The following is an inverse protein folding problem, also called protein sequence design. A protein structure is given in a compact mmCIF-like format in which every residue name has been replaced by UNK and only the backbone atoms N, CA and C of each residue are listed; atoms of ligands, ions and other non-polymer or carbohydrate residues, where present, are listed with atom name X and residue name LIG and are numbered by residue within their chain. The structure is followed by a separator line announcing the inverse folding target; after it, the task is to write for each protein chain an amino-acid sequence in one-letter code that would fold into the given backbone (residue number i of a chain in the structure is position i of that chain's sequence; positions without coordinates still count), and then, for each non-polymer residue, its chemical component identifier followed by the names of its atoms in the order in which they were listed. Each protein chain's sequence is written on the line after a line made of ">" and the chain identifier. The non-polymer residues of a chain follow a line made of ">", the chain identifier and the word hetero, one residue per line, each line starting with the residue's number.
data_IF_224051992644
#
_entry.id   IF_224051992644
#
_cell.length_a   1.000
_cell.length_b   1.000
_cell.length_c   1.000
_cell.angle_alpha   90.00
_cell.angle_beta   90.00
_cell.angle_gamma   90.00
#
_symmetry.space_group_name_H-M   'P 1'
#
loop_
_entity.id
_entity.type
_entity.pdbx_description
1 polymer ?
#
# COMPACT_ATOMS: atom_id res chain seq x y z
N UNK A 1 -56.24 -10.68 -41.15
CA UNK A 1 -55.27 -9.76 -40.24
C UNK A 1 -54.02 -10.06 -40.03
N UNK A 2 -53.43 -9.03 -40.75
CA UNK A 2 -51.89 -8.65 -40.58
C UNK A 2 -51.16 -8.02 -39.05
N UNK A 3 -50.15 -9.35 -38.80
CA UNK A 3 -49.61 -9.28 -37.14
C UNK A 3 -48.15 -8.04 -37.88
N UNK A 4 -48.48 -6.93 -37.42
CA UNK A 4 -47.38 -6.09 -37.46
C UNK A 4 -46.44 -6.53 -36.28
N UNK A 5 -45.51 -7.14 -36.61
CA UNK A 5 -44.21 -7.36 -36.31
C UNK A 5 -43.56 -6.24 -35.74
N UNK A 6 -43.64 -5.35 -34.24
CA UNK A 6 -43.29 -4.14 -34.65
C UNK A 6 -41.55 -5.16 -33.79
N UNK A 7 -40.81 -5.35 -35.35
CA UNK A 7 -38.98 -5.28 -34.74
C UNK A 7 -38.72 -4.17 -34.21
N UNK A 8 -38.80 -4.18 -33.05
CA UNK A 8 -37.67 -3.76 -32.12
C UNK A 8 -36.42 -3.90 -32.50
N UNK A 9 -35.70 -2.61 -33.37
CA UNK A 9 -34.49 -2.54 -33.10
C UNK A 9 -34.31 -1.90 -32.04
N UNK A 10 -33.59 -2.65 -30.67
CA UNK A 10 -32.70 -2.43 -29.69
C UNK A 10 -31.87 -2.36 -30.11
N UNK A 11 -31.43 -0.70 -30.93
CA UNK A 11 -30.00 -0.52 -30.89
C UNK A 11 -29.73 -0.23 -29.55
N UNK A 12 -29.00 -0.92 -28.61
CA UNK A 12 -28.55 -1.29 -27.77
C UNK A 12 -26.99 -0.67 -28.37
N UNK A 13 -26.64 0.78 -28.42
CA UNK A 13 -25.61 1.30 -28.51
C UNK A 13 -24.59 0.91 -27.17
N UNK A 14 -24.10 -0.23 -27.62
CA UNK A 14 -23.07 -0.94 -26.60
C UNK A 14 -21.94 0.37 -26.44
N UNK A 15 -21.98 1.25 -27.01
CA UNK A 15 -20.38 1.99 -26.95
C UNK A 15 -20.81 2.87 -25.92
N UNK A 16 -19.55 3.11 -25.39
CA UNK A 16 -19.09 3.91 -24.39
C UNK A 16 -19.54 5.73 -24.89
N UNK A 17 -19.50 6.73 -24.17
CA UNK A 17 -20.11 7.96 -24.32
C UNK A 17 -19.58 8.96 -23.55
N UNK A 18 -17.71 8.81 -23.76
CA UNK A 18 -17.00 9.61 -22.63
C UNK A 18 -17.37 11.04 -22.54
N UNK A 19 -17.64 11.52 -23.77
CA UNK A 19 -18.42 13.28 -23.98
C UNK A 19 -18.84 13.42 -22.46
N UNK A 20 -20.08 12.47 -22.00
CA UNK A 20 -21.07 12.19 -20.84
C UNK A 20 -20.17 12.68 -19.52
N UNK A 21 -18.86 12.44 -19.46
CA UNK A 21 -18.36 12.64 -17.90
C UNK A 21 -16.86 13.21 -18.27
N UNK A 22 -16.60 13.82 -19.67
CA UNK A 22 -15.44 14.41 -19.46
C UNK A 22 -15.33 16.10 -19.18
N UNK A 23 -16.32 16.17 -18.76
CA UNK A 23 -16.76 17.93 -18.05
C UNK A 23 -16.39 17.56 -16.34
N UNK A 24 -15.80 16.62 -15.91
CA UNK A 24 -15.41 16.17 -14.72
C UNK A 24 -14.14 17.10 -14.29
N UNK A 25 -14.01 17.72 -12.86
CA UNK A 25 -12.72 17.89 -12.40
C UNK A 25 -11.62 17.20 -12.40
N UNK A 26 -10.49 17.76 -11.86
CA UNK A 26 -9.10 16.97 -11.34
C UNK A 26 -9.85 16.33 -9.61
N UNK A 27 -9.92 17.32 -8.96
CA UNK A 27 -10.80 17.27 -7.91
C UNK A 27 -11.35 15.99 -7.90
N UNK A 28 -12.45 16.11 -8.70
CA UNK A 28 -13.48 15.27 -8.62
C UNK A 28 -13.24 13.57 -8.63
N UNK A 29 -12.07 13.97 -9.43
CA UNK A 29 -11.82 12.42 -10.28
C UNK A 29 -10.68 11.45 -9.09
N UNK A 30 -10.15 12.50 -8.43
CA UNK A 30 -9.17 12.05 -7.25
C UNK A 30 -9.87 11.73 -6.04
N UNK A 31 -11.04 12.18 -5.90
CA UNK A 31 -12.27 11.69 -4.93
C UNK A 31 -12.32 9.92 -5.11
N UNK A 32 -12.61 9.58 -6.70
CA UNK A 32 -12.55 8.33 -6.97
C UNK A 32 -12.50 7.02 -6.38
N UNK A 33 -12.84 6.29 -6.08
CA UNK A 33 -12.38 4.88 -5.67
C UNK A 33 -12.58 4.21 -6.09
N UNK A 34 -12.49 2.62 -5.85
CA UNK A 34 -13.28 1.22 -6.72
C UNK A 34 -13.84 1.07 -5.46
N UNK A 35 -15.53 0.80 -6.07
CA UNK A 35 -16.54 0.71 -5.52
C UNK A 35 -17.23 1.94 -5.45
N UNK A 36 -16.86 3.07 -5.43
CA UNK A 36 -17.76 4.49 -5.24
C UNK A 36 -18.66 4.15 -6.92
N UNK A 37 -19.92 4.91 -5.59
CA UNK A 37 -21.24 5.28 -7.30
C UNK A 37 -20.80 6.08 -8.41
N UNK A 38 -21.06 5.37 -9.46
CA UNK A 38 -20.71 5.84 -10.98
C UNK A 38 -22.23 7.04 -11.42
N UNK A 39 -23.10 6.19 -11.91
CA UNK A 39 -24.38 6.23 -11.99
C UNK A 39 -24.62 6.93 -13.61
N UNK A 40 -23.21 6.77 -14.07
CA UNK A 40 -23.41 7.14 -15.37
C UNK A 40 -23.50 5.71 -16.49
N UNK A 41 -24.29 6.04 -17.47
CA UNK A 41 -24.76 4.95 -18.23
C UNK A 41 -24.78 3.78 -17.80
N UNK A 42 -25.56 3.66 -16.79
CA UNK A 42 -25.92 2.25 -16.09
C UNK A 42 -25.43 1.61 -15.38
N UNK A 43 -24.04 2.02 -15.24
CA UNK A 43 -23.11 1.48 -14.39
C UNK A 43 -23.40 2.21 -12.92
N UNK A 44 -23.43 0.96 -12.25
CA UNK A 44 -23.73 1.43 -10.96
C UNK A 44 -22.73 1.73 -9.86
N UNK A 45 -21.37 1.40 -9.85
CA UNK A 45 -20.51 2.01 -9.26
C UNK A 45 -19.01 1.58 -10.35
N UNK A 46 -18.14 2.04 -9.72
CA UNK A 46 -16.57 1.81 -10.18
C UNK A 46 -16.21 0.30 -9.55
N UNK A 47 -15.33 -1.13 -10.66
CA UNK A 47 -14.97 -1.67 -9.95
C UNK A 47 -13.26 -2.08 -9.35
N UNK A 48 -13.78 -3.00 -8.81
CA UNK A 48 -12.92 -3.13 -8.11
C UNK A 48 -11.44 -3.49 -8.24
N UNK A 49 -10.63 -2.96 -8.20
CA UNK A 49 -8.62 -2.79 -8.08
C UNK A 49 -8.65 -4.43 -8.91
N UNK A 50 -8.86 -5.54 -7.81
CA UNK A 50 -8.69 -6.73 -8.03
C UNK A 50 -8.67 -7.57 -8.90
N UNK A 51 -8.92 -6.94 -10.40
CA UNK A 51 -8.63 -7.35 -11.54
C UNK A 51 -7.21 -6.14 -12.17
N UNK A 52 -6.12 -6.55 -11.91
CA UNK A 52 -5.08 -6.50 -12.15
C UNK A 52 -5.03 -5.32 -13.54
N UNK A 53 -4.83 -4.17 -13.63
CA UNK A 53 -4.88 -3.63 -14.82
C UNK A 53 -5.57 -2.93 -16.09
N UNK A 54 -6.99 -2.79 -15.49
CA UNK A 54 -8.41 -3.22 -16.48
C UNK A 54 -8.32 -1.22 -17.05
N UNK A 55 -7.81 -0.58 -16.27
CA UNK A 55 -6.97 0.89 -16.57
C UNK A 55 -5.57 1.66 -16.19
N UNK A 56 -5.15 1.57 -17.05
CA UNK A 56 -3.77 2.15 -16.92
C UNK A 56 -3.25 3.16 -17.17
N UNK A 57 -2.54 3.84 -16.12
CA UNK A 57 -2.11 5.55 -16.67
C UNK A 57 -0.44 5.17 -17.32
N UNK A 58 0.21 5.59 -18.41
CA UNK A 58 1.77 5.76 -18.93
C UNK A 58 1.89 7.30 -19.69
N UNK A 59 3.04 7.52 -18.99
CA UNK A 59 3.77 8.91 -19.78
C UNK A 59 4.80 8.92 -20.29
N UNK A 60 5.16 9.63 -21.61
CA UNK A 60 6.66 9.87 -22.06
C UNK A 60 7.60 10.49 -21.19
N UNK A 61 6.84 11.23 -20.24
CA UNK A 61 7.81 12.33 -19.27
C UNK A 61 8.55 11.59 -18.63
N UNK A 62 10.21 12.03 -18.88
CA UNK A 62 11.41 10.71 -18.40
C UNK A 62 11.42 11.08 -17.14
N UNK A 63 11.72 9.85 -16.18
CA UNK A 63 11.81 9.86 -14.63
C UNK A 63 12.61 11.16 -13.95
N UNK A 64 13.32 12.01 -14.58
CA UNK A 64 14.38 12.68 -14.22
C UNK A 64 12.82 13.92 -13.89
N UNK A 65 11.76 14.18 -14.70
CA UNK A 65 10.90 15.18 -14.43
C UNK A 65 10.57 15.46 -16.07
N UNK A 66 9.00 16.87 -15.73
CA UNK A 66 9.01 17.42 -17.28
C UNK A 66 9.83 18.95 -17.15
N UNK A 67 10.40 18.85 -18.38
CA UNK A 67 10.48 20.47 -18.69
C UNK A 67 9.30 21.83 -18.72
N UNK A 68 9.06 22.81 -18.30
CA UNK A 68 8.21 23.85 -19.06
C UNK A 68 8.30 24.07 -20.33
N UNK A 69 6.70 24.13 -20.49
CA UNK A 69 6.24 24.25 -22.11
C UNK A 69 6.94 23.46 -23.18
N UNK A 70 6.53 21.83 -22.76
CA UNK A 70 7.15 21.21 -23.19
C UNK A 70 5.96 19.73 -23.51
N UNK A 71 6.23 19.31 -25.02
CA UNK A 71 4.68 18.54 -24.96
C UNK A 71 5.51 16.91 -24.51
N UNK A 72 4.75 16.09 -24.03
CA UNK A 72 4.75 14.94 -23.28
C UNK A 72 3.40 13.92 -23.67
N UNK A 73 3.58 12.95 -24.41
CA UNK A 73 2.30 11.78 -24.39
C UNK A 73 2.47 11.26 -23.39
N UNK A 74 0.65 11.12 -22.89
CA UNK A 74 -0.10 10.59 -21.71
C UNK A 74 -0.81 9.29 -22.23
N UNK A 75 -1.24 8.16 -21.98
CA UNK A 75 -1.53 7.42 -22.41
C UNK A 75 -2.34 6.90 -21.52
N UNK A 76 -3.95 6.14 -21.65
CA UNK A 76 -4.55 5.12 -21.17
C UNK A 76 -4.86 3.93 -21.73
N UNK A 77 -4.34 2.87 -21.16
CA UNK A 77 -4.47 2.04 -21.83
C UNK A 77 -5.79 0.80 -20.76
N UNK A 78 -6.46 0.09 -21.52
CA UNK A 78 -7.32 -1.22 -20.84
C UNK A 78 -6.65 -2.42 -21.35
N UNK A 79 -6.94 -3.65 -20.86
CA UNK A 79 -6.92 -5.28 -21.17
C UNK A 79 -8.58 -5.12 -21.83
N UNK A 80 -9.46 -4.77 -21.78
CA UNK A 80 -10.26 -4.77 -22.33
C UNK A 80 -10.56 -4.68 -23.56
N UNK A 81 -11.00 -5.76 -24.78
CA UNK A 81 -11.30 -5.68 -26.32
C UNK A 81 -12.26 -4.07 -26.39
N UNK A 82 -12.16 -3.52 -27.28
CA UNK A 82 -12.21 -1.91 -28.02
C UNK A 82 -13.37 -2.10 -27.77
N UNK A 83 -14.07 -0.69 -28.28
CA UNK A 83 -15.26 -0.22 -27.50
C UNK A 83 -15.12 0.46 -26.12
N UNK A 84 -14.02 0.91 -25.65
CA UNK A 84 -13.98 2.02 -24.18
C UNK A 84 -14.15 3.11 -24.55
N UNK A 85 -14.53 3.86 -23.25
CA UNK A 85 -14.63 5.21 -23.79
C UNK A 85 -13.85 5.38 -22.26
N UNK A 86 -12.67 6.33 -22.79
CA UNK A 86 -11.50 6.74 -21.65
C UNK A 86 -12.01 8.33 -21.43
N UNK A 87 -11.54 8.74 -20.24
CA UNK A 87 -11.10 9.94 -20.21
C UNK A 87 -10.12 10.39 -19.45
N UNK A 88 -9.43 11.69 -19.59
CA UNK A 88 -8.14 11.65 -18.82
C UNK A 88 -8.11 12.71 -18.57
N UNK A 89 -7.38 13.43 -17.50
CA UNK A 89 -7.40 14.80 -16.53
C UNK A 89 -6.40 14.82 -15.95
N UNK A 90 -5.54 16.03 -15.64
CA UNK A 90 -4.37 16.33 -15.15
C UNK A 90 -5.18 17.86 -14.39
N UNK A 91 -4.38 17.58 -13.36
CA UNK A 91 -4.09 18.72 -12.66
C UNK A 91 -4.13 20.21 -12.88
N UNK A 92 -2.75 20.20 -13.49
CA UNK A 92 -2.09 21.12 -13.87
C UNK A 92 -1.67 20.83 -15.95
N UNK A 93 -1.52 22.32 -16.13
CA UNK A 93 -0.48 21.82 -17.64
C UNK A 93 -2.42 21.82 -18.57
N UNK A 94 -1.71 21.41 -20.06
CA UNK A 94 -3.55 21.67 -20.95
C UNK A 94 -2.87 20.06 -21.72
N UNK A 95 -4.10 19.62 -22.25
CA UNK A 95 -4.22 18.40 -23.02
C UNK A 95 -4.25 19.31 -24.49
N UNK A 96 -3.35 19.28 -25.47
CA UNK A 96 -3.46 19.45 -26.93
C UNK A 96 -3.47 18.57 -27.76
N UNK A 97 -5.52 18.49 -27.79
CA UNK A 97 -6.03 17.68 -28.86
C UNK A 97 -7.11 18.47 -29.50
N UNK A 98 -7.56 17.94 -30.20
CA UNK A 98 -8.97 17.97 -31.10
C UNK A 98 -9.95 19.23 -30.85
N UNK A 99 -9.99 20.01 -31.68
CA UNK A 99 -11.22 21.72 -30.65
C UNK A 99 -12.08 21.05 -30.32
N UNK A 100 -12.66 19.57 -30.34
CA UNK A 100 -14.37 19.60 -29.79
C UNK A 100 -13.73 18.53 -28.44
N UNK A 101 -12.71 17.60 -28.13
CA UNK A 101 -12.58 17.02 -27.05
C UNK A 101 -11.27 16.69 -26.51
N UNK A 102 -10.87 17.76 -25.79
CA UNK A 102 -9.25 17.42 -25.77
C UNK A 102 -8.87 15.88 -24.66
N UNK A 103 -9.67 15.94 -23.75
CA UNK A 103 -9.49 15.17 -22.82
C UNK A 103 -10.37 13.20 -22.77
N UNK A 104 -10.98 13.38 -23.76
CA UNK A 104 -11.99 12.27 -23.79
C UNK A 104 -11.83 11.47 -25.36
N UNK A 105 -11.74 10.00 -25.43
CA UNK A 105 -11.36 9.40 -26.38
C UNK A 105 -12.14 7.99 -26.47
N UNK A 106 -12.66 7.21 -27.60
CA UNK A 106 -13.24 5.94 -27.34
C UNK A 106 -12.41 5.15 -28.62
N UNK A 107 -12.29 3.80 -28.07
CA UNK A 107 -11.78 3.03 -29.02
C UNK A 107 -12.42 2.03 -29.45
N UNK A 108 -12.31 1.86 -30.95
CA UNK A 108 -13.29 1.15 -31.92
C UNK A 108 -13.32 -0.89 -31.52
N UNK A 109 -14.55 -0.86 -31.83
CA UNK A 109 -14.79 -2.54 -31.41
C UNK A 109 -13.88 -3.40 -31.79
N UNK A 110 -13.41 -3.38 -32.96
CA UNK A 110 -12.56 -4.35 -33.31
C UNK A 110 -11.22 -4.44 -32.93
N UNK A 111 -10.54 -3.03 -32.17
CA UNK A 111 -9.19 -2.92 -31.56
C UNK A 111 -9.43 -3.97 -30.51
N UNK A 112 -8.01 -4.76 -30.25
CA UNK A 112 -7.82 -6.19 -29.64
C UNK A 112 -7.01 -5.53 -28.05
N UNK A 113 -6.72 -4.32 -27.99
CA UNK A 113 -6.23 -3.44 -27.14
C UNK A 113 -6.71 -2.18 -27.38
N UNK A 114 -7.13 -1.58 -25.88
CA UNK A 114 -8.06 -0.07 -25.81
C UNK A 114 -6.76 0.62 -25.30
N UNK A 115 -6.16 1.32 -26.41
CA UNK A 115 -5.41 2.19 -25.67
C UNK A 115 -5.49 3.95 -26.59
N UNK A 116 -5.37 4.58 -25.28
CA UNK A 116 -5.19 6.18 -26.30
C UNK A 116 -4.18 7.17 -25.91
N UNK A 117 -4.02 7.74 -26.32
CA UNK A 117 -2.82 8.77 -26.16
C UNK A 117 -3.19 10.08 -26.94
N UNK A 118 -2.63 11.14 -25.34
CA UNK A 118 -2.98 12.64 -25.59
C UNK A 118 -1.65 12.98 -25.49
N UNK A 119 -1.73 14.54 -26.42
CA UNK A 119 -0.28 15.07 -26.19
C UNK A 119 -1.00 16.61 -24.88
N UNK A 120 0.19 16.47 -24.14
CA UNK A 120 0.14 17.15 -22.99
C UNK A 120 0.80 18.39 -22.62
N UNK A 121 0.88 19.37 -22.73
CA UNK A 121 1.58 20.42 -22.85
C UNK A 121 2.05 20.65 -21.35
N UNK A 122 3.24 20.65 -20.66
CA UNK A 122 3.61 20.78 -19.16
C UNK A 122 2.90 21.98 -18.72
N UNK A 123 2.66 22.64 -17.55
CA UNK A 123 2.48 23.79 -17.17
C UNK A 123 3.80 24.71 -16.49
N UNK A 124 3.95 25.63 -16.58
CA UNK A 124 5.28 26.78 -16.64
C UNK A 124 5.16 27.07 -14.92
N UNK A 125 4.37 27.19 -14.69
CA UNK A 125 3.58 27.56 -13.08
C UNK A 125 3.94 26.64 -12.02
N UNK A 126 3.68 25.62 -12.16
CA UNK A 126 3.38 24.28 -11.07
C UNK A 126 4.65 23.70 -10.94
N UNK A 127 5.13 23.07 -10.14
CA UNK A 127 6.14 21.99 -10.18
C UNK A 127 6.06 20.42 -9.90
N UNK A 128 4.82 20.62 -9.90
CA UNK A 128 4.05 19.08 -10.17
C UNK A 128 2.65 18.42 -11.23
N UNK A 129 2.22 18.02 -11.56
CA UNK A 129 0.84 17.32 -12.50
C UNK A 129 0.89 16.15 -11.96
N UNK A 130 -0.11 16.28 -11.69
CA UNK A 130 -1.15 14.39 -11.58
C UNK A 130 -2.23 14.05 -12.35
N UNK A 131 -2.33 12.79 -13.14
CA UNK A 131 -2.80 12.81 -14.22
C UNK A 131 -4.29 11.31 -13.55
N UNK A 132 -5.64 11.74 -13.84
CA UNK A 132 -6.22 10.79 -13.33
C UNK A 132 -6.99 10.43 -14.61
N UNK A 133 -7.58 8.76 -14.75
CA UNK A 133 -7.94 8.78 -15.82
C UNK A 133 -9.33 7.63 -15.06
N UNK A 134 -10.08 7.66 -16.05
CA UNK A 134 -11.43 6.77 -16.00
C UNK A 134 -11.97 5.90 -17.19
N UNK A 135 -12.06 4.39 -17.51
CA UNK A 135 -12.06 4.01 -18.13
C UNK A 135 -13.31 2.75 -18.56
N UNK A 136 -14.39 3.05 -19.81
CA UNK A 136 -15.99 2.64 -19.48
C UNK A 136 -15.97 1.51 -20.44
N UNK A 137 -16.62 0.69 -20.93
CA UNK A 137 -16.57 -0.42 -21.49
C UNK A 137 -17.86 -0.10 -21.96
N UNK A 138 -18.81 0.46 -22.04
CA UNK A 138 -20.10 0.36 -22.57
C UNK A 138 -21.48 1.08 -21.60
N UNK A 139 -22.56 1.25 -22.93
CA UNK A 139 -23.81 1.38 -21.94
C UNK A 139 -24.08 0.49 -20.75
N UNK A 140 -24.40 -0.24 -19.40
CA UNK A 140 -24.32 -1.17 -18.33
C UNK A 140 -23.41 -1.94 -18.71
N UNK A 141 -21.94 -1.44 -19.13
CA UNK A 141 -20.79 -2.51 -18.82
C UNK A 141 -19.87 -1.79 -17.12
N UNK A 142 -18.92 -1.99 -17.21
CA UNK A 142 -18.05 -1.78 -16.45
C UNK A 142 -17.55 -0.45 -16.49
N UNK A 143 -17.26 0.10 -15.08
CA UNK A 143 -16.20 1.25 -15.08
C UNK A 143 -15.19 1.29 -14.25
N UNK A 144 -13.47 1.87 -14.33
CA UNK A 144 -12.34 1.44 -13.84
C UNK A 144 -11.52 2.57 -13.57
N UNK A 145 -11.05 3.04 -12.66
CA UNK A 145 -10.35 4.33 -12.14
C UNK A 145 -8.79 3.73 -12.28
N UNK A 146 -8.17 4.64 -12.81
CA UNK A 146 -6.63 4.59 -12.97
C UNK A 146 -6.36 5.00 -11.62
N UNK A 147 -4.74 4.36 -11.22
CA UNK A 147 -4.45 4.81 -10.58
C UNK A 147 -3.67 6.56 -10.60
N UNK A 148 -3.81 7.28 -9.81
CA UNK A 148 -3.13 8.28 -9.98
C UNK A 148 -1.84 8.48 -10.42
N UNK A 149 -1.27 9.13 -11.55
CA UNK A 149 0.30 9.24 -11.74
C UNK A 149 0.24 10.55 -11.67
N UNK A 150 1.79 10.61 -10.83
CA UNK A 150 1.66 11.91 -10.65
C UNK A 150 3.64 12.58 -10.88
N UNK A 151 3.96 13.56 -11.26
CA UNK A 151 4.78 13.98 -12.45
C UNK A 151 5.85 15.08 -11.86
N UNK A 152 6.78 15.23 -11.66
CA UNK A 152 7.73 16.54 -11.18
C UNK A 152 8.29 16.72 -11.77
N UNK A 153 8.27 18.57 -11.87
CA UNK A 153 9.46 19.19 -12.92
C UNK A 153 10.89 18.75 -12.75
N UNK A 154 11.16 18.87 -14.05
CA UNK A 154 12.84 18.76 -13.80
C UNK A 154 13.79 19.56 -12.59
N UNK A 155 14.82 18.61 -12.22
CA UNK A 155 15.24 19.39 -11.52
C UNK A 155 14.49 19.18 -9.57
N UNK A 156 13.53 19.02 -9.84
CA UNK A 156 12.55 18.65 -8.66
C UNK A 156 13.06 17.17 -7.80
N UNK A 157 12.73 16.97 -6.55
CA UNK A 157 12.86 15.74 -6.04
C UNK A 157 11.55 14.94 -6.42
N UNK A 158 11.90 13.77 -6.78
CA UNK A 158 11.02 12.66 -7.39
C UNK A 158 10.40 11.57 -6.57
N UNK A 159 10.39 11.82 -5.02
CA UNK A 159 10.55 10.99 -3.98
C UNK A 159 9.14 11.85 -3.25
N UNK A 160 7.92 11.13 -3.29
CA UNK A 160 6.88 11.38 -2.53
C UNK A 160 6.98 10.88 -0.94
N UNK A 161 6.87 12.34 0.06
CA UNK A 161 7.05 11.72 1.43
C UNK A 161 5.47 11.56 1.91
N UNK A 162 4.94 10.84 2.48
CA UNK A 162 3.90 10.69 3.52
C UNK A 162 3.73 12.04 4.42
N UNK A 163 3.09 12.42 4.74
CA UNK A 163 2.56 12.89 6.01
C UNK A 163 2.31 12.15 7.24
N UNK A 164 3.63 12.57 8.07
CA UNK A 164 4.04 11.89 9.19
C UNK A 164 4.59 13.13 10.30
N UNK A 165 3.78 12.97 11.34
CA UNK A 165 4.84 13.86 12.35
C UNK A 165 5.65 14.07 13.04
N UNK A 166 6.31 12.71 12.99
CA UNK A 166 7.55 12.12 13.42
C UNK A 166 8.39 11.41 12.38
N UNK A 167 8.86 11.20 11.56
CA UNK A 167 9.43 10.61 10.74
C UNK A 167 10.25 11.64 9.65
N UNK A 168 11.62 11.99 9.86
CA UNK A 168 12.49 13.34 9.18
C UNK A 168 12.44 12.37 7.96
N UNK A 169 12.45 12.85 6.46
CA UNK A 169 12.52 12.39 5.61
C UNK A 169 14.03 12.67 5.08
N UNK A 170 14.29 11.41 4.02
CA UNK A 170 15.91 11.10 4.25
C UNK A 170 16.54 12.06 3.05
N UNK A 171 15.85 12.26 2.07
CA UNK A 171 15.78 13.28 1.01
C UNK A 171 14.87 14.07 1.14
N UNK A 172 15.19 15.24 0.00
CA UNK A 172 14.39 16.28 -0.34
C UNK A 172 13.42 15.38 -0.94
N UNK A 173 11.69 15.55 -0.76
CA UNK A 173 10.88 15.07 -0.94
C UNK A 173 9.62 15.82 -1.25
N UNK A 174 8.27 15.34 -2.44
CA UNK A 174 7.26 16.40 -2.21
C UNK A 174 6.35 15.78 -0.83
N UNK A 175 5.77 16.64 -0.08
CA UNK A 175 4.44 16.55 0.67
C UNK A 175 3.53 16.40 -0.01
N UNK A 176 2.85 16.01 -0.34
CA UNK A 176 1.72 15.45 -0.48
C UNK A 176 0.49 15.08 0.62
N UNK A 177 -1.01 15.50 0.35
CA UNK A 177 -1.76 14.77 0.88
C UNK A 177 -1.52 13.60 0.36
N UNK A 178 -2.27 12.35 1.24
CA UNK A 178 -2.51 11.01 0.61
C UNK A 178 -3.77 10.84 -0.27
N UNK A 179 -4.66 12.16 0.15
CA UNK A 179 -5.68 11.98 -0.56
C UNK A 179 -5.77 13.36 -1.93
N UNK A 180 -4.59 13.55 -2.58
CA UNK A 180 -4.37 14.66 -3.51
C UNK A 180 -4.20 15.72 -3.66
N UNK A 181 -4.06 16.89 -2.67
CA UNK A 181 -4.02 18.33 -3.03
C UNK A 181 -3.22 18.64 -3.24
N UNK A 182 -2.44 18.14 -4.94
CA UNK A 182 -1.18 18.39 -5.23
C UNK A 182 -0.57 19.97 -5.81
N UNK A 183 -1.62 21.11 -6.00
CA UNK A 183 -1.90 22.23 -6.20
C UNK A 183 -1.02 23.15 -4.85
N UNK A 184 -0.72 22.57 -4.32
CA UNK A 184 -0.01 23.09 -3.11
C UNK A 184 1.22 22.14 -2.43
N UNK A 185 1.56 21.50 -3.21
CA UNK A 185 3.04 20.65 -3.09
C UNK A 185 4.00 21.36 -2.18
N UNK A 186 4.45 20.77 -1.17
CA UNK A 186 5.38 21.74 -0.39
C UNK A 186 6.93 20.74 -0.72
N UNK A 187 7.90 21.20 -1.24
CA UNK A 187 9.16 20.28 -0.77
C UNK A 187 9.89 20.41 0.40
N UNK A 188 9.80 19.19 1.33
CA UNK A 188 10.38 19.21 2.62
C UNK A 188 11.94 19.17 2.19
N UNK A 189 12.52 19.76 2.69
CA UNK A 189 14.15 19.42 3.03
C UNK A 189 14.51 18.22 3.90
N UNK A 190 15.77 17.29 3.48
CA UNK A 190 16.32 16.22 4.25
C UNK A 190 16.53 17.03 5.80
N UNK A 191 15.87 15.96 6.73
CA UNK A 191 15.71 16.25 7.98
C UNK A 191 14.37 16.78 8.51
N UNK A 192 13.37 17.40 7.51
CA UNK A 192 12.17 18.48 8.29
C UNK A 192 11.00 16.92 7.91
N UNK A 193 9.63 17.05 8.54
CA UNK A 193 8.89 15.90 8.42
C UNK A 193 7.68 16.94 7.95
N UNK A 194 7.24 16.14 7.08
CA UNK A 194 5.71 16.29 6.07
C UNK A 194 4.07 16.49 6.94
N UNK A 195 3.88 17.40 7.11
CA UNK A 195 2.60 17.40 8.42
C UNK A 195 1.38 17.00 7.52
N UNK A 196 0.32 16.71 8.49
CA UNK A 196 -0.72 16.43 7.95
C UNK A 196 -1.29 17.42 7.40
N UNK A 197 -1.06 18.81 7.62
CA UNK A 197 -2.12 20.10 6.95
C UNK A 197 -0.70 20.30 5.63
N UNK A 198 -0.05 19.38 5.31
CA UNK A 198 1.21 19.96 4.08
C UNK A 198 2.04 20.77 4.60
N UNK A 199 2.50 20.87 5.38
CA UNK A 199 3.57 22.09 6.10
C UNK A 199 4.62 20.90 6.73
N UNK A 200 5.87 21.55 5.63
CA UNK A 200 7.20 21.36 6.20
C UNK A 200 7.51 21.94 7.59
N UNK A 201 7.68 21.32 8.66
CA UNK A 201 8.08 21.83 9.76
C UNK A 201 9.21 20.75 10.20
N UNK A 202 10.08 21.71 11.06
CA UNK A 202 11.47 20.32 12.49
C UNK A 202 10.25 19.54 12.99
N UNK A 203 10.71 18.36 12.78
CA UNK A 203 10.34 16.92 13.49
C UNK A 203 10.01 17.35 15.04
N UNK A 204 9.45 17.19 15.87
CA UNK A 204 9.28 17.41 17.11
C UNK A 204 9.58 16.48 18.21
N UNK A 205 10.54 16.67 17.91
CA UNK A 205 11.50 15.48 18.73
C UNK A 205 12.02 13.93 18.84
N UNK A 206 13.33 13.60 18.94
CA UNK A 206 14.51 14.18 19.49
C UNK A 206 16.10 13.42 18.77
N UNK A 207 16.79 13.76 19.40
CA UNK A 207 18.11 13.27 18.82
C UNK A 207 18.24 11.81 18.70
N UNK A 208 17.64 11.12 17.91
CA UNK A 208 17.58 9.61 17.51
C UNK A 208 17.08 8.93 16.12
N UNK A 209 17.07 10.09 15.13
CA UNK A 209 17.02 9.10 13.86
C UNK A 209 18.67 8.91 13.54
N UNK A 210 19.02 8.12 14.69
CA UNK A 210 20.04 7.06 13.88
C UNK A 210 19.38 6.16 13.04
N UNK A 211 19.41 6.42 11.69
CA UNK A 211 18.67 4.92 10.87
C UNK A 211 18.11 4.02 11.85
N UNK A 212 16.45 4.34 12.00
CA UNK A 212 16.08 2.85 12.24
C UNK A 212 17.00 1.89 10.97
N UNK A 213 17.92 1.40 11.17
CA UNK A 213 18.25 -0.09 10.74
C UNK A 213 16.73 -1.05 10.74
N UNK A 214 15.96 -1.21 9.87
CA UNK A 214 15.16 -2.79 10.60
C UNK A 214 16.09 -3.28 11.58
N UNK A 215 15.85 -3.40 12.66
CA UNK A 215 16.53 -4.75 13.86
C UNK A 215 15.23 -5.49 13.20
N UNK A 216 16.04 -6.56 12.96
CA UNK A 216 15.00 -7.60 12.29
C UNK A 216 14.15 -8.05 13.71
N UNK A 217 12.99 -8.01 13.98
CA UNK A 217 11.97 -8.72 14.94
C UNK A 217 12.37 -9.81 15.69
N UNK A 218 12.88 -10.37 15.13
CA UNK A 218 14.10 -11.47 15.50
C UNK A 218 14.92 -11.45 16.53
N UNK A 219 15.68 -10.38 16.02
CA UNK A 219 16.61 -9.97 17.23
C UNK A 219 15.85 -9.61 18.65
N UNK A 220 15.09 -8.88 18.60
CA UNK A 220 14.07 -8.75 19.77
C UNK A 220 13.27 -9.90 20.84
N UNK A 221 13.08 -10.46 19.56
CA UNK A 221 12.15 -11.97 19.65
C UNK A 221 13.56 -12.81 20.70
N UNK A 222 14.66 -12.85 20.17
CA UNK A 222 15.73 -13.16 20.94
C UNK A 222 16.58 -12.82 22.23
N UNK A 223 16.59 -11.71 21.99
CA UNK A 223 16.78 -10.93 23.46
C UNK A 223 15.74 -11.23 24.63
N UNK A 224 14.11 -11.02 24.32
CA UNK A 224 12.98 -11.46 25.16
C UNK A 224 13.15 -13.08 25.84
N UNK A 225 13.60 -13.61 24.61
CA UNK A 225 13.62 -15.06 25.08
C UNK A 225 14.58 -15.50 25.99
N UNK A 226 15.68 -14.64 26.16
CA UNK A 226 16.91 -14.54 26.58
C UNK A 226 16.84 -14.45 28.08
N UNK A 227 16.48 -13.03 27.76
CA UNK A 227 15.68 -12.35 29.44
C UNK A 227 14.63 -13.18 30.49
N UNK A 228 13.76 -14.03 29.44
CA UNK A 228 12.41 -15.09 30.32
C UNK A 228 13.37 -16.14 30.79
N UNK A 229 14.71 -16.60 29.93
CA UNK A 229 14.93 -18.01 30.30
C UNK A 229 16.44 -17.63 31.64
N UNK A 230 16.88 -16.33 31.75
CA UNK A 230 17.73 -16.22 32.81
C UNK A 230 16.83 -16.00 33.84
N UNK A 231 15.43 -15.56 33.31
CA UNK A 231 14.48 -15.21 34.78
C UNK A 231 13.75 -16.71 35.21
N UNK A 232 13.59 -17.55 34.32
CA UNK A 232 13.20 -18.69 35.04
C UNK A 232 14.33 -19.38 35.55
N UNK A 233 15.89 -19.66 35.08
CA UNK A 233 16.92 -19.62 35.86
C UNK A 233 16.89 -19.89 37.36
N UNK A 234 16.94 -18.31 37.42
CA UNK A 234 16.83 -17.33 38.85
C UNK A 234 15.69 -18.26 39.74
N UNK A 235 14.77 -17.96 39.25
CA UNK A 235 13.21 -18.54 39.60
C UNK A 235 13.71 -20.40 40.23
N UNK A 236 13.84 -20.96 39.32
CA UNK A 236 14.66 -22.16 39.70
C UNK A 236 15.46 -22.32 40.98
N UNK A 237 16.35 -21.57 40.73
CA UNK A 237 17.76 -21.32 41.66
C UNK A 237 17.10 -21.10 43.17
N UNK A 238 16.29 -20.14 43.11
CA UNK A 238 15.28 -18.91 44.20
C UNK A 238 14.75 -20.51 45.19
N UNK A 239 13.75 -21.31 44.02
CA UNK A 239 13.14 -22.32 44.80
C UNK A 239 13.85 -23.48 45.22
N UNK A 240 14.70 -24.17 44.35
CA UNK A 240 15.96 -25.28 45.18
C UNK A 240 16.23 -24.69 46.50
N UNK A 241 16.58 -23.38 46.50
CA UNK A 241 17.41 -23.23 47.27
C UNK A 241 16.72 -22.72 48.74
N UNK A 242 15.13 -22.52 48.82
CA UNK A 242 14.11 -22.16 49.54
C UNK A 242 13.79 -23.74 50.01
N UNK A 243 13.36 -25.21 49.21
CA UNK A 243 13.25 -26.32 49.14
C UNK A 243 14.89 -27.02 49.53
N UNK A 244 15.79 -26.87 49.66
CA UNK A 244 17.28 -27.24 50.48
C UNK A 244 17.28 -26.89 51.83
N UNK A 245 16.52 -25.20 52.16
CA UNK A 245 17.26 -24.84 53.44
C UNK A 245 15.67 -25.41 54.54
N UNK A 246 14.56 -26.07 53.94
CA UNK A 246 13.34 -26.90 54.76
C UNK A 246 14.02 -28.43 54.81
N UNK A 247 14.52 -29.26 53.77
CA UNK A 247 15.49 -30.10 54.51
C UNK A 247 16.53 -30.25 55.12
N UNK A 248 17.57 -29.34 54.85
CA UNK A 248 18.26 -29.13 56.15
C UNK A 248 17.80 -29.32 57.30
N UNK A 249 16.65 -28.46 57.92
CA UNK A 249 15.88 -28.17 59.09
C UNK A 249 15.41 -30.07 59.19
N UNK A 250 14.54 -30.37 58.58
CA UNK A 250 14.20 -31.62 59.00
C UNK A 250 15.63 -33.05 59.07
N UNK A 251 16.21 -32.85 58.78
CA UNK A 251 17.78 -33.64 59.29
C UNK A 251 18.12 -33.63 60.27
N UNK A 252 18.10 -32.50 61.01
CA UNK A 252 18.60 -32.33 62.43
C UNK A 252 17.36 -32.53 63.50
N UNK A 253 16.22 -33.24 63.02
CA UNK A 253 15.80 -33.47 63.61
C UNK A 253 15.50 -35.15 63.82
N UNK A 254 15.97 -35.88 62.81
CA UNK A 254 16.26 -37.36 63.42
C UNK A 254 17.66 -37.61 63.18
N UNK A 255 18.67 -36.72 64.21
CA UNK A 255 19.46 -37.64 64.42
C UNK A 255 19.44 -38.31 65.87
N UNK A 256 18.07 -39.39 65.52
CA UNK A 256 18.13 -39.92 66.67
C UNK A 256 18.71 -41.14 66.60
N UNK A 257 19.74 -41.59 66.64
CA UNK A 257 20.79 -42.92 67.35
C UNK A 257 19.74 -44.26 66.76
N UNK A 258 19.82 -44.48 65.95
CA UNK A 258 19.82 -46.09 65.33
C UNK A 258 20.79 -46.53 65.69
N UNK A 259 20.37 -47.25 66.89
CA UNK A 259 20.99 -48.00 67.75
C UNK A 259 20.80 -49.74 66.92
N UNK A 260 22.30 -50.41 66.10
CA UNK A 260 22.32 -51.27 65.50
C UNK A 260 22.05 -52.11 66.40
N UNK A 261 21.41 -53.21 65.94
CA UNK A 261 21.24 -54.07 66.85
C UNK A 261 22.22 -55.45 66.29
N UNK A 262 22.79 -55.67 67.16
CA UNK A 262 24.20 -56.80 66.95
C UNK A 262 23.43 -57.85 67.04
N UNK A 263 23.44 -58.40 66.36
CA UNK A 263 23.01 -59.70 66.23
C UNK A 263 24.03 -61.02 65.32
N UNK A 264 24.74 -61.42 66.14
CA UNK A 264 25.11 -62.61 65.87
C UNK A 264 24.16 -63.72 64.71
N UNK A 265 24.86 -64.08 63.65
CA UNK A 265 24.93 -65.71 63.50
C UNK A 265 25.13 -66.29 61.67
N UNK A 266 26.00 -66.84 61.58
CA UNK A 266 26.35 -68.17 60.86
C UNK A 266 25.04 -68.39 59.86
N UNK A 267 25.40 -68.40 58.38
CA UNK A 267 24.79 -69.68 57.32
C UNK A 267 25.41 -69.59 56.18
N UNK A 268 26.57 -69.20 55.24
CA UNK A 268 26.31 -71.04 54.74
C UNK A 268 25.81 -71.33 53.37
N UNK A 269 26.80 -71.03 52.18
CA UNK A 269 26.40 -71.72 50.80
C UNK A 269 25.02 -71.70 50.59
N UNK A 270 25.09 -71.56 49.07
CA UNK A 270 25.13 -72.02 48.01
C UNK A 270 24.98 -71.83 46.49
N UNK A 271 26.09 -71.66 45.95
CA UNK A 271 25.91 -71.63 44.52
C UNK A 271 24.63 -72.51 43.40
N UNK A 272 24.13 -71.90 42.85
CA UNK A 272 23.56 -72.67 41.65
C UNK A 272 24.16 -72.18 40.31
N UNK A 273 24.66 -72.85 39.14
CA UNK A 273 25.24 -72.64 38.00
C UNK A 273 24.21 -72.89 36.96
N UNK A 274 23.88 -72.32 35.82
CA UNK A 274 23.41 -73.29 34.08
C UNK A 274 21.81 -72.92 34.52
N UNK A 275 21.65 -72.35 32.84
CA UNK A 275 21.68 -72.55 31.72
C UNK A 275 21.81 -70.94 30.97
#
# INVERSE_FOLDING_TARGET
>A
MCGARILALRLISTLAYPQFWQFKTAEFMRKLQPGDPFEIMSIDRFQNKSFRTNCRLSTSIPPTGFEVNTLYSVSVETNEPGGVGHVIISSTGAFQQEPSRPSAACTMYAEKHSLRSWQWMSPTDANSSSFFAVCVTGYGGLAYVADALTVFRDGQPQEICSPSNSTAVLADCHCLAVDGDFGNSKICSAGACCWEDLQCRHCSGGLGCLAKAERPWRALNYVLVLVFFVLSCVHATVVWNHKRRRFGQLGEEHGQQIEIPHSDSHSSCRAVQSR
#
